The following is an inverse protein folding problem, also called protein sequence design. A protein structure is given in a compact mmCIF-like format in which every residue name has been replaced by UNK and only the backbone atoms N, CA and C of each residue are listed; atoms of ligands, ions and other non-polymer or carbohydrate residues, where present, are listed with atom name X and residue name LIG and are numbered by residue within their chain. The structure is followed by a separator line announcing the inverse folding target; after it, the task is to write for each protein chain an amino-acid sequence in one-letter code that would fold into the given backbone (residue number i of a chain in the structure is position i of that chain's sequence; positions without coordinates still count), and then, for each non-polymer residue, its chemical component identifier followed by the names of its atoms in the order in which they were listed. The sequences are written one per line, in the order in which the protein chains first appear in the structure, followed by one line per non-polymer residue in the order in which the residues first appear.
data_IF_962312457918
#
_entry.id   IF_962312457918
#
_cell.length_a   1.000
_cell.length_b   1.000
_cell.length_c   1.000
_cell.angle_alpha   90.00
_cell.angle_beta   90.00
_cell.angle_gamma   90.00
#
_symmetry.space_group_name_H-M   'P 1'
#
loop_
_entity.id
_entity.type
_entity.pdbx_description
1 polymer ?
#
# COMPACT_ATOMS: atom_id res chain seq x y z
N UNK A 1 -7.29 -14.52 -8.77
CA UNK A 1 -7.73 -12.75 -8.59
C UNK A 1 -9.53 -12.78 -9.03
N UNK A 2 -9.90 -13.89 -9.12
CA UNK A 2 -11.24 -13.71 -9.87
C UNK A 2 -12.41 -12.88 -9.65
N UNK A 3 -11.87 -11.37 -8.66
CA UNK A 3 -12.67 -10.45 -8.57
C UNK A 3 -12.67 -9.31 -9.41
N UNK A 4 -10.81 -9.31 -9.95
CA UNK A 4 -10.36 -8.61 -10.43
C UNK A 4 -10.80 -8.57 -11.95
N UNK A 5 -11.10 -10.36 -12.52
CA UNK A 5 -11.35 -10.09 -13.89
C UNK A 5 -11.92 -8.68 -14.75
N UNK A 6 -11.19 -8.34 -15.74
CA UNK A 6 -11.80 -7.15 -17.03
C UNK A 6 -11.42 -5.91 -16.07
N UNK A 7 -10.79 -5.63 -15.10
CA UNK A 7 -10.25 -4.75 -14.23
C UNK A 7 -9.44 -3.87 -15.10
N UNK A 8 -9.44 -2.16 -15.11
CA UNK A 8 -8.55 -1.53 -15.75
C UNK A 8 -7.72 -1.22 -13.66
N UNK A 9 -6.51 -0.91 -13.92
CA UNK A 9 -5.55 -0.17 -12.96
C UNK A 9 -4.46 0.60 -13.59
N UNK A 10 -4.38 1.96 -12.88
CA UNK A 10 -3.47 2.33 -12.94
C UNK A 10 -2.15 2.08 -12.26
N UNK A 11 -1.01 1.83 -12.49
CA UNK A 11 0.20 1.23 -11.73
C UNK A 11 1.42 1.98 -11.71
N UNK A 12 2.17 2.55 -10.75
CA UNK A 12 3.38 2.80 -10.78
C UNK A 12 4.34 2.11 -11.41
N UNK A 13 4.92 2.40 -12.21
CA UNK A 13 6.48 1.33 -12.74
C UNK A 13 7.76 1.51 -11.73
N UNK A 14 7.99 -0.21 -11.91
CA UNK A 14 9.25 -0.46 -10.83
C UNK A 14 10.10 0.69 -11.33
N UNK A 15 11.34 0.76 -10.78
CA UNK A 15 11.71 1.91 -10.58
C UNK A 15 11.82 3.31 -10.82
N UNK A 16 10.47 3.54 -10.72
CA UNK A 16 9.98 5.01 -10.93
C UNK A 16 9.77 5.75 -9.66
N UNK A 17 9.73 7.03 -9.87
CA UNK A 17 9.47 7.68 -8.65
C UNK A 17 8.25 8.30 -8.11
N UNK A 18 7.75 8.41 -6.81
CA UNK A 18 6.45 8.72 -6.85
C UNK A 18 6.44 10.68 -7.33
N UNK A 19 7.11 10.70 -7.06
CA UNK A 19 7.35 12.62 -7.39
C UNK A 19 7.14 13.17 -8.85
N UNK A 20 7.65 11.75 -9.51
CA UNK A 20 7.62 12.00 -11.27
C UNK A 20 6.29 11.24 -11.81
N UNK A 21 5.53 10.67 -10.77
CA UNK A 21 4.70 10.22 -11.29
C UNK A 21 3.15 11.31 -11.41
N UNK A 22 3.75 12.21 -10.41
CA UNK A 22 2.09 13.30 -10.53
C UNK A 22 2.69 14.26 -11.44
N UNK A 23 4.11 14.36 -12.19
CA UNK A 23 4.38 15.12 -12.88
C UNK A 23 4.24 14.66 -14.57
N UNK A 24 4.37 13.60 -14.76
CA UNK A 24 4.53 12.58 -15.84
C UNK A 24 4.03 11.44 -15.75
N UNK A 25 2.76 11.03 -15.45
CA UNK A 25 1.87 10.16 -15.22
C UNK A 25 1.93 8.63 -16.06
N UNK A 26 2.03 9.32 -17.51
CA UNK A 26 1.98 8.12 -18.89
C UNK A 26 3.81 7.57 -18.77
N UNK A 27 4.81 8.85 -18.19
CA UNK A 27 6.25 8.48 -18.61
C UNK A 27 6.57 7.15 -17.25
N UNK A 28 5.94 7.33 -15.94
CA UNK A 28 6.25 6.63 -14.81
C UNK A 28 5.30 5.70 -14.42
N UNK A 29 4.35 5.48 -14.73
CA UNK A 29 3.01 4.77 -14.82
C UNK A 29 2.63 3.75 -15.93
N UNK A 30 1.84 2.78 -16.05
CA UNK A 30 0.92 2.09 -17.31
C UNK A 30 -0.67 1.94 -16.67
N UNK A 31 -1.49 1.92 -17.67
CA UNK A 31 -2.68 1.47 -16.93
C UNK A 31 -2.52 -0.54 -17.39
N UNK A 32 -2.97 -1.16 -16.86
CA UNK A 32 -2.83 -2.34 -16.59
C UNK A 32 -4.56 -3.02 -16.84
N UNK A 33 -4.62 -3.92 -17.84
CA UNK A 33 -6.06 -4.29 -17.67
C UNK A 33 -5.81 -6.17 -17.47
N UNK A 34 -6.42 -6.87 -16.55
CA UNK A 34 -6.30 -8.53 -15.95
C UNK A 34 -7.19 -8.58 -16.80
N UNK A 35 -6.74 -9.98 -17.50
CA UNK A 35 -7.21 -10.85 -18.25
C UNK A 35 -7.93 -11.44 -17.85
N UNK A 36 -9.22 -12.18 -19.05
CA UNK A 36 -10.30 -13.42 -18.54
C UNK A 36 -10.12 -14.44 -17.76
N UNK A 37 -8.32 -15.13 -17.66
CA UNK A 37 -7.68 -16.21 -16.76
C UNK A 37 -7.77 -15.79 -15.46
N UNK A 38 -8.06 -14.10 -15.14
CA UNK A 38 -7.56 -13.76 -13.68
C UNK A 38 -6.31 -13.87 -13.40
N UNK A 39 -5.19 -14.24 -14.23
CA UNK A 39 -4.14 -14.69 -13.70
C UNK A 39 -2.82 -13.83 -14.28
N UNK A 40 -3.34 -13.35 -15.87
CA UNK A 40 -2.26 -12.54 -16.08
C UNK A 40 -2.71 -11.03 -16.65
N UNK A 41 -2.26 -10.00 -16.94
CA UNK A 41 -2.65 -8.75 -17.72
C UNK A 41 -1.60 -7.96 -18.67
N UNK A 42 -2.41 -7.18 -19.32
CA UNK A 42 -1.66 -6.69 -20.53
C UNK A 42 -1.65 -5.25 -19.85
N UNK A 43 -0.64 -4.61 -20.77
CA UNK A 43 -0.29 -3.24 -20.47
C UNK A 43 -1.02 -2.54 -21.69
N UNK A 44 -2.00 -1.42 -21.39
CA UNK A 44 -2.63 -0.55 -22.34
C UNK A 44 -1.69 0.82 -22.31
N UNK A 45 -0.63 1.14 -22.79
CA UNK A 45 0.10 1.98 -23.24
C UNK A 45 1.11 2.06 -24.59
N UNK A 46 1.18 3.51 -25.03
CA UNK A 46 1.82 3.92 -26.52
C UNK A 46 3.33 3.37 -26.07
N UNK A 47 3.93 3.87 -24.96
CA UNK A 47 5.06 2.70 -24.26
C UNK A 47 4.86 2.43 -23.39
N UNK A 48 5.34 1.28 -22.80
CA UNK A 48 5.17 0.02 -21.85
C UNK A 48 6.06 0.51 -20.75
N UNK A 49 5.55 0.80 -19.70
CA UNK A 49 6.47 1.03 -17.99
C UNK A 49 5.95 -0.18 -17.25
N UNK A 50 6.44 -0.71 -17.13
CA UNK A 50 6.56 -2.18 -16.46
C UNK A 50 6.25 -1.89 -15.31
N UNK A 51 5.22 -2.85 -14.54
CA UNK A 51 4.59 -2.22 -13.06
C UNK A 51 5.04 -2.56 -12.33
N UNK A 52 5.25 -1.69 -11.03
CA UNK A 52 5.80 -2.15 -9.43
C UNK A 52 6.51 -3.67 -9.30
N UNK A 53 7.28 -3.54 -9.02
CA UNK A 53 7.81 -4.69 -8.10
C UNK A 53 7.16 -5.84 -6.79
N UNK A 54 5.92 -5.00 -6.06
CA UNK A 54 5.08 -5.25 -5.42
C UNK A 54 3.48 -5.30 -6.43
N UNK A 55 3.21 -5.35 -7.32
CA UNK A 55 1.75 -6.12 -7.94
C UNK A 55 1.03 -7.15 -7.66
N UNK A 56 2.06 -7.61 -7.20
CA UNK A 56 1.31 -9.42 -6.34
C UNK A 56 0.74 -8.51 -5.09
N UNK A 57 1.29 -7.81 -4.61
CA UNK A 57 0.47 -7.33 -3.18
C UNK A 57 -0.61 -6.93 -3.88
N UNK A 58 -0.39 -5.45 -4.17
CA UNK A 58 -1.35 -4.93 -4.53
C UNK A 58 -2.83 -5.36 -5.08
N UNK A 59 -2.64 -6.03 -6.27
CA UNK A 59 -3.47 -6.95 -6.84
C UNK A 59 -4.30 -8.04 -6.16
N UNK A 60 -4.01 -8.47 -5.04
CA UNK A 60 -4.45 -9.32 -3.61
C UNK A 60 -5.29 -8.58 -3.30
N UNK A 61 -4.40 -7.69 -2.33
CA UNK A 61 -5.23 -6.36 -1.69
C UNK A 61 -7.05 -5.91 -2.60
N UNK A 62 -6.56 -5.43 -3.51
CA UNK A 62 -7.73 -4.91 -4.50
C UNK A 62 -8.73 -6.32 -4.70
N UNK A 63 -8.10 -7.37 -5.38
CA UNK A 63 -9.00 -8.69 -5.05
C UNK A 63 -9.77 -8.40 -3.66
N UNK A 64 -9.09 -8.51 -2.80
CA UNK A 64 -9.88 -8.94 -1.69
C UNK A 64 -10.91 -7.38 -1.13
N UNK A 65 -10.49 -6.18 -1.79
CA UNK A 65 -11.79 -4.88 -1.34
C UNK A 65 -12.67 -5.42 -2.60
N UNK A 66 -12.61 -5.48 -3.44
CA UNK A 66 -13.86 -6.18 -4.54
C UNK A 66 -14.49 -7.40 -3.47
N UNK A 67 -13.91 -8.34 -3.80
CA UNK A 67 -15.06 -9.07 -2.72
C UNK A 67 -15.28 -9.10 -1.56
N UNK A 68 -15.18 -7.92 -1.10
CA UNK A 68 -16.50 -7.19 0.33
C UNK A 68 -17.01 -5.82 -0.41
N UNK A 69 -16.82 -5.89 -1.24
CA UNK A 69 -17.42 -4.20 -2.24
C UNK A 69 -17.33 -3.23 -1.07
N UNK A 70 -15.83 -3.03 -0.57
CA UNK A 70 -15.29 -1.99 0.01
C UNK A 70 -15.57 -0.93 -1.38
N UNK A 71 -15.61 0.68 -0.66
CA UNK A 71 -15.35 1.71 -1.40
C UNK A 71 -13.91 1.78 -1.45
N UNK A 72 -13.05 1.58 -1.02
CA UNK A 72 -11.65 1.71 -1.41
C UNK A 72 -10.86 1.19 -2.59
N UNK A 73 -10.65 2.11 -3.30
CA UNK A 73 -10.22 2.20 -4.50
C UNK A 73 -8.89 2.19 -4.90
N UNK A 74 -7.45 2.28 -4.01
CA UNK A 74 -6.60 2.83 -4.38
C UNK A 74 -5.87 2.36 -3.53
N UNK A 75 -4.57 1.92 -3.60
CA UNK A 75 -2.93 1.20 -2.65
C UNK A 75 -2.29 2.07 -2.87
N UNK A 76 -1.43 2.32 -1.84
CA UNK A 76 0.16 2.99 -2.21
C UNK A 76 0.43 2.58 -1.05
N UNK A 77 1.74 2.11 -1.48
CA UNK A 77 3.20 1.62 -1.00
C UNK A 77 4.41 2.35 -1.14
N UNK A 78 4.63 2.88 0.08
CA UNK A 78 6.18 4.00 -0.23
C UNK A 78 7.16 3.19 1.39
N UNK A 79 8.26 3.87 0.85
CA UNK A 79 9.33 3.32 1.78
C UNK A 79 9.61 4.62 3.14
N UNK A 80 8.98 5.13 3.97
CA UNK A 80 9.39 6.28 4.83
C UNK A 80 9.85 5.98 5.87
N UNK A 81 11.17 6.69 5.92
CA UNK A 81 12.46 6.50 6.34
C UNK A 81 12.11 6.33 7.81
N UNK A 82 11.30 7.48 8.76
CA UNK A 82 11.22 7.64 9.93
C UNK A 82 10.65 6.14 10.62
N UNK A 83 9.06 5.99 9.87
CA UNK A 83 8.54 4.88 10.30
C UNK A 83 9.13 3.42 10.10
N UNK A 84 9.97 3.02 9.05
CA UNK A 84 11.27 2.25 8.92
C UNK A 84 12.06 1.95 9.89
N UNK A 85 12.48 2.89 10.26
CA UNK A 85 13.71 2.87 11.29
C UNK A 85 12.71 2.83 12.89
N UNK A 86 11.30 3.49 13.21
CA UNK A 86 10.87 2.59 14.44
C UNK A 86 10.81 0.75 14.47
N UNK A 87 10.61 0.33 13.35
CA UNK A 87 10.68 -0.84 13.45
C UNK A 87 11.76 -1.65 13.48
N UNK A 88 12.92 -0.77 13.78
CA UNK A 88 14.75 -1.78 13.99
C UNK A 88 14.48 -1.55 15.66
N UNK A 89 13.75 -1.15 16.65
CA UNK A 89 13.16 -1.24 17.84
C UNK A 89 12.14 -2.45 17.98
N UNK A 90 12.64 -3.28 18.34
CA UNK A 90 11.20 -4.34 18.90
C UNK A 90 10.01 -4.15 19.40
N UNK A 91 10.37 -2.96 20.92
CA UNK A 91 9.25 -2.51 21.04
C UNK A 91 8.13 -1.61 20.71
N UNK A 92 8.44 -1.33 19.23
CA UNK A 92 7.72 -0.17 18.23
C UNK A 92 7.18 -1.70 17.57
N UNK A 93 7.31 -2.90 17.66
CA UNK A 93 6.40 -3.90 16.57
C UNK A 93 5.06 -4.12 17.44
N UNK A 94 5.17 -3.93 18.56
CA UNK A 94 4.15 -4.01 19.35
C UNK A 94 2.90 -3.22 18.75
N UNK A 95 1.69 -3.21 18.17
CA UNK A 95 0.99 -2.71 17.24
C UNK A 95 0.69 -1.69 18.46
N UNK A 96 -0.31 -2.17 19.78
CA UNK A 96 -0.71 -0.95 20.73
C UNK A 96 0.67 0.63 21.19
N UNK A 97 1.53 -0.16 21.34
CA UNK A 97 2.86 0.77 21.69
C UNK A 97 3.36 1.88 20.27
N UNK A 98 3.04 1.15 19.34
CA UNK A 98 3.61 2.36 18.15
C UNK A 98 2.51 3.05 17.70
N UNK A 99 1.25 2.17 17.74
CA UNK A 99 0.07 3.12 17.78
C UNK A 99 -0.34 4.41 18.56
N UNK A 100 -0.60 4.25 19.71
CA UNK A 100 -0.32 4.99 21.45
C UNK A 100 0.65 5.94 20.75
N UNK A 101 1.93 5.56 20.83
CA UNK A 101 3.25 6.82 20.53
C UNK A 101 2.77 7.62 19.48
N UNK A 102 2.66 7.20 17.88
CA UNK A 102 2.02 7.93 16.72
C UNK A 102 1.18 8.98 17.44
N UNK A 103 0.13 7.96 17.75
CA UNK A 103 -0.83 9.39 18.37
C UNK A 103 -0.98 10.54 19.36
N UNK A 104 -0.03 10.33 19.82
CA UNK A 104 0.57 11.01 20.92
C UNK A 104 1.47 12.01 20.72
N UNK A 105 1.94 12.10 19.25
CA UNK A 105 3.31 12.99 18.86
C UNK A 105 2.21 14.27 17.78
N UNK A 106 1.50 14.35 17.30
CA UNK A 106 0.70 15.60 16.49
C UNK A 106 -1.18 14.82 16.92
N UNK A 107 -2.14 16.02 16.93
CA UNK A 107 -3.44 15.85 16.76
C UNK A 107 -3.66 14.98 15.05
N UNK A 108 -3.78 15.37 14.50
CA UNK A 108 -3.66 15.19 13.05
C UNK A 108 -3.93 13.41 12.90
N UNK A 109 -2.75 12.71 13.43
CA UNK A 109 -2.23 11.66 13.40
C UNK A 109 -3.95 10.44 13.71
N UNK A 110 -3.99 10.64 14.56
CA UNK A 110 -5.37 9.99 15.37
C UNK A 110 -6.55 10.11 14.33
N UNK A 111 -6.72 11.77 13.86
CA UNK A 111 -7.58 12.26 12.95
C UNK A 111 -7.73 11.53 11.81
N UNK A 112 -6.42 11.14 11.06
CA UNK A 112 -6.29 10.42 9.62
C UNK A 112 -6.31 9.13 9.76
N UNK A 113 -5.57 8.44 10.71
CA UNK A 113 -5.57 7.30 11.21
C UNK A 113 -6.21 7.24 12.38
N UNK A 114 -7.48 7.06 12.73
CA UNK A 114 -8.23 6.40 13.38
C UNK A 114 -8.51 4.90 13.76
N UNK A 115 -8.03 4.14 13.07
CA UNK A 115 -8.04 2.78 13.37
C UNK A 115 -6.37 2.46 13.95
N UNK A 116 -5.17 3.14 13.98
CA UNK A 116 -4.00 2.81 13.90
C UNK A 116 -3.01 2.33 13.21
N UNK A 117 -1.98 1.69 13.49
CA UNK A 117 -1.11 1.24 12.64
C UNK A 117 -0.97 -0.46 12.90
N UNK A 118 -1.48 -0.92 11.69
CA UNK A 118 -1.15 -2.53 11.56
C UNK A 118 0.48 -2.76 11.29
N UNK A 119 1.08 -3.64 12.06
CA UNK A 119 2.80 -4.27 11.68
C UNK A 119 2.37 -5.88 11.10
N UNK A 120 3.34 -5.91 9.99
CA UNK A 120 3.63 -7.33 9.93
C UNK A 120 4.98 -7.46 10.17
N UNK A 121 5.26 -8.72 10.85
CA UNK A 121 7.41 -9.11 11.12
C UNK A 121 7.68 -9.19 9.57
N UNK A 122 8.74 -9.11 9.35
CA UNK A 122 9.42 -9.32 8.03
C UNK A 122 9.02 -10.32 7.25
N UNK A 123 8.67 -10.25 6.02
CA UNK A 123 8.41 -11.03 5.16
C UNK A 123 9.56 -10.66 3.38
N UNK A 124 9.66 -11.44 2.91
CA UNK A 124 10.18 -11.32 1.74
C UNK A 124 9.44 -10.70 0.65
N UNK A 125 9.70 -9.58 0.17
CA UNK A 125 9.24 -8.41 -0.82
C UNK A 125 8.83 -9.33 -1.81
N UNK A 126 7.28 -8.99 -2.42
CA UNK A 126 6.66 -9.19 -3.28
C UNK A 126 5.89 -11.06 -2.93
N UNK A 127 6.59 -11.59 -2.58
CA UNK A 127 5.90 -13.08 -1.91
C UNK A 127 4.56 -13.07 -1.96
N UNK A 128 3.74 -14.28 -1.62
CA UNK A 128 2.39 -14.80 -1.34
C UNK A 128 2.42 -14.01 0.17
N UNK A 129 2.94 -14.87 1.11
CA UNK A 129 3.01 -14.60 2.27
C UNK A 129 2.81 -13.15 2.73
N UNK A 130 3.52 -12.05 2.35
CA UNK A 130 3.41 -10.62 2.25
C UNK A 130 1.66 -9.99 1.68
N UNK A 131 1.49 -10.68 0.51
CA UNK A 131 0.03 -10.23 0.28
C UNK A 131 -0.37 -10.79 1.26
N UNK A 132 -0.93 -11.98 1.49
CA UNK A 132 -1.95 -12.56 2.72
C UNK A 132 -1.84 -11.93 3.94
N UNK A 133 -0.64 -11.97 4.10
CA UNK A 133 0.03 -11.06 5.58
C UNK A 133 -0.69 -9.62 5.71
N UNK A 134 -0.85 -8.87 4.47
CA UNK A 134 -1.47 -7.31 4.21
C UNK A 134 -2.45 -7.61 4.10
N UNK A 135 -3.50 -8.30 3.93
CA UNK A 135 -4.75 -8.58 3.56
C UNK A 135 -5.44 -8.90 5.03
N UNK A 136 -4.99 -9.38 5.38
CA UNK A 136 -5.16 -9.98 6.75
C UNK A 136 -5.66 -8.92 7.60
N UNK A 137 -4.33 -7.84 7.86
CA UNK A 137 -3.82 -7.20 8.42
C UNK A 137 -5.23 -6.20 8.20
N UNK A 138 -5.17 -5.65 6.88
CA UNK A 138 -6.28 -4.90 6.40
C UNK A 138 -7.85 -5.25 6.75
N UNK A 139 -7.86 -5.93 7.71
CA UNK A 139 -9.34 -6.05 8.13
C UNK A 139 -9.30 -5.62 9.21
N UNK A 140 -8.17 -5.03 10.20
CA UNK A 140 -8.42 -3.91 11.46
C UNK A 140 -7.67 -2.78 11.32
N UNK A 141 -7.00 -2.32 10.29
CA UNK A 141 -6.39 -1.47 10.07
C UNK A 141 -6.29 -0.80 8.46
N UNK A 142 -6.22 0.39 8.16
CA UNK A 142 -6.05 1.29 6.79
C UNK A 142 -4.77 1.58 6.47
N UNK A 143 -3.93 1.37 7.18
CA UNK A 143 -2.11 1.38 7.10
C UNK A 143 -1.50 0.44 7.84
N UNK A 144 -0.53 -0.23 7.09
CA UNK A 144 -0.02 -1.24 7.60
C UNK A 144 1.39 -0.93 7.34
N UNK A 145 2.49 -1.47 8.62
CA UNK A 145 3.94 -1.36 8.16
C UNK A 145 4.66 -2.76 8.18
N UNK A 146 4.99 -2.67 6.94
CA UNK A 146 6.09 -3.99 7.33
C UNK A 146 7.41 -4.12 7.54
N UNK A 147 7.66 -4.34 8.82
CA UNK A 147 8.86 -4.46 9.32
C UNK A 147 9.76 -4.42 8.23
N UNK A 148 11.21 -3.28 8.24
CA UNK A 148 12.16 -3.22 7.50
C UNK A 148 12.22 -3.14 5.99
N UNK A 149 10.69 -2.59 5.71
CA UNK A 149 10.67 -2.49 4.04
C UNK A 149 9.58 -1.31 4.06
N UNK A 150 8.90 -1.20 4.38
CA UNK A 150 7.75 0.02 4.25
C UNK A 150 6.47 -0.18 4.36
N UNK A 151 5.64 1.12 4.15
CA UNK A 151 4.34 0.96 4.40
C UNK A 151 3.46 0.65 3.11
N UNK A 152 1.89 0.04 3.41
CA UNK A 152 0.79 -0.19 2.70
C UNK A 152 -0.32 0.93 3.29
N UNK A 153 -0.83 1.47 2.49
CA UNK A 153 -2.10 2.05 2.95
C UNK A 153 -3.42 1.77 2.12
N UNK A 154 -4.45 1.81 2.14
CA UNK A 154 -5.47 1.66 1.26
C UNK A 154 -6.69 2.98 1.29
N UNK A 155 -6.89 3.52 0.00
CA UNK A 155 -8.72 4.59 0.97
C UNK A 155 -9.23 4.48 -0.66
N UNK A 156 -10.37 5.63 -0.57
CA UNK A 156 -11.09 5.78 -1.49
C UNK A 156 -10.17 6.45 -2.87
N UNK A 157 -9.09 6.86 -2.50
CA UNK A 157 -7.78 7.12 -3.65
C UNK A 157 -6.92 7.29 -3.08
N UNK A 158 -5.90 7.21 -4.37
CA UNK A 158 -4.23 7.50 -3.85
C UNK A 158 -4.13 9.02 -3.11
N UNK A 159 -4.38 9.93 -2.84
CA UNK A 159 -4.42 11.18 -1.63
C UNK A 159 -4.48 11.05 -0.44
N UNK A 160 -5.51 10.51 0.00
CA UNK A 160 -5.91 10.08 0.44
C UNK A 160 -5.06 9.01 1.56
N UNK A 161 -4.74 7.96 0.24
CA UNK A 161 -3.94 6.48 1.29
C UNK A 161 -2.64 7.05 1.36
N UNK A 162 -2.25 8.05 0.71
CA UNK A 162 -1.14 8.87 0.80
C UNK A 162 -0.78 9.69 2.26
N UNK A 163 -1.44 10.44 2.64
CA UNK A 163 -1.65 11.27 3.72
C UNK A 163 -1.98 10.32 4.87
N UNK A 164 -2.18 9.47 4.95
CA UNK A 164 -2.22 8.30 6.19
C UNK A 164 -0.72 8.30 6.39
N UNK A 165 0.05 7.83 5.19
CA UNK A 165 1.19 7.73 5.27
C UNK A 165 1.96 8.70 6.25
N UNK A 166 2.12 10.02 5.21
CA UNK A 166 2.76 10.75 5.43
C UNK A 166 2.29 11.98 6.94
N UNK A 167 1.01 11.87 7.46
CA UNK A 167 0.74 11.80 9.01
C UNK A 167 1.44 11.38 9.54
N UNK A 168 1.37 9.87 9.70
CA UNK A 168 2.10 8.67 10.24
C UNK A 168 3.37 8.89 10.66
N UNK A 169 4.37 9.32 9.25
CA UNK A 169 5.74 9.45 9.35
C UNK A 169 6.37 11.17 9.88
N UNK A 170 5.20 11.64 9.95
CA UNK A 170 5.34 12.92 10.40
C UNK A 170 5.56 12.74 11.84
N UNK A 171 4.97 11.88 12.45
CA UNK A 171 4.83 11.69 13.72
C UNK A 171 6.05 10.48 14.50
N UNK A 172 6.21 9.88 13.78
CA UNK A 172 7.81 9.24 13.89
C UNK A 172 8.99 9.91 14.29
#
# INVERSE_FOLDING_TARGET
LPYLKGCYFYCKGTNKRMRDLARWPMENGSVIRILDDCASYVIIADEAVAPTSELPSHLSVHNDLLSKNSPYKASVHTHPIELIAMTHCPKFLEKDVATNLLWSMIPETKAFCPRGLGIIPYKLPSSVELAEATIKELQDYDVVMWEKHGVFAVDCDAMQAFDQIDVLNKSA
#
